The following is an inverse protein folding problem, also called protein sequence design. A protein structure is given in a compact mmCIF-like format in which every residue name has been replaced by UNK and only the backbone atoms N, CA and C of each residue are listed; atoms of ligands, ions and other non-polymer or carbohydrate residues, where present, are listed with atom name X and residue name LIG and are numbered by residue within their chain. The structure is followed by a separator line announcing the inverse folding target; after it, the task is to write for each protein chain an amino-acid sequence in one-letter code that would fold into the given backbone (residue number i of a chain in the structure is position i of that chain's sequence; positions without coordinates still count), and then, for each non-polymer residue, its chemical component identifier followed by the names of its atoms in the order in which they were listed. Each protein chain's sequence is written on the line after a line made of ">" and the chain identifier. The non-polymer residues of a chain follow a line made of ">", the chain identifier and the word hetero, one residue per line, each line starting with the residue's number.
data_IF_824315925130
#
_entry.id   IF_824315925130
#
_cell.length_a   1.000
_cell.length_b   1.000
_cell.length_c   1.000
_cell.angle_alpha   90.00
_cell.angle_beta   90.00
_cell.angle_gamma   90.00
#
_symmetry.space_group_name_H-M   'P 1'
#
loop_
_entity.id
_entity.type
_entity.pdbx_description
1 polymer ?
#
# COMPACT_ATOMS: atom_id res chain seq x y z
N UNK A 1 -44.88 6.42 71.36
CA UNK A 1 -46.17 5.78 70.61
C UNK A 1 -45.80 5.64 68.76
N UNK A 2 -45.96 4.10 68.68
CA UNK A 2 -46.30 3.72 67.50
C UNK A 2 -46.10 4.05 66.34
N UNK A 3 -45.35 2.51 66.04
CA UNK A 3 -45.79 1.97 65.07
C UNK A 3 -45.84 2.20 63.21
N UNK A 4 -45.42 1.37 62.11
CA UNK A 4 -45.87 0.73 62.00
C UNK A 4 -45.19 -0.10 60.50
N UNK A 5 -44.36 -1.21 61.03
CA UNK A 5 -43.62 -1.77 59.95
C UNK A 5 -44.31 -1.98 58.21
N UNK A 6 -44.38 -1.80 57.38
CA UNK A 6 -44.56 -2.29 56.10
C UNK A 6 -43.27 -3.02 55.43
N UNK A 7 -43.38 -4.35 55.57
CA UNK A 7 -43.16 -5.22 54.77
C UNK A 7 -43.16 -5.34 53.26
N UNK A 8 -42.28 -4.63 52.46
CA UNK A 8 -42.28 -4.89 50.86
C UNK A 8 -41.41 -6.36 50.29
N UNK A 9 -42.18 -7.03 49.80
CA UNK A 9 -41.79 -8.27 49.11
C UNK A 9 -40.71 -8.02 47.69
N UNK A 10 -39.92 -7.96 47.56
CA UNK A 10 -39.24 -8.35 46.58
C UNK A 10 -39.72 -8.94 44.89
N UNK A 11 -39.54 -8.40 44.12
CA UNK A 11 -39.82 -9.44 42.68
C UNK A 11 -38.21 -10.24 42.10
N UNK A 12 -38.82 -11.60 42.25
CA UNK A 12 -38.32 -12.50 41.18
C UNK A 12 -36.75 -12.21 40.55
N UNK A 13 -36.20 -12.55 40.57
CA UNK A 13 -34.99 -12.61 38.97
C UNK A 13 -35.55 -13.14 38.13
N UNK A 14 -36.01 -12.45 37.04
CA UNK A 14 -35.71 -13.03 35.36
C UNK A 14 -34.69 -13.34 35.17
N UNK A 15 -34.04 -14.65 34.96
CA UNK A 15 -32.84 -15.18 34.27
C UNK A 15 -33.39 -14.64 32.81
N UNK A 16 -31.77 -14.64 32.02
CA UNK A 16 -32.31 -14.60 30.55
C UNK A 16 -31.75 -13.25 29.73
N UNK A 17 -30.25 -12.97 30.04
CA UNK A 17 -29.56 -11.75 29.19
C UNK A 17 -29.03 -13.23 27.86
N UNK A 18 -29.69 -13.05 27.34
CA UNK A 18 -28.77 -14.21 26.27
C UNK A 18 -27.62 -13.05 25.57
N UNK A 19 -26.30 -12.92 25.87
CA UNK A 19 -25.51 -12.10 25.35
C UNK A 19 -24.88 -12.49 23.56
N UNK A 20 -24.67 -11.38 23.03
CA UNK A 20 -24.66 -11.54 21.71
C UNK A 20 -23.60 -12.39 21.36
N UNK A 21 -23.66 -13.70 20.34
CA UNK A 21 -22.09 -14.40 19.89
C UNK A 21 -22.08 -13.04 19.19
N UNK A 22 -20.29 -13.42 19.49
CA UNK A 22 -19.09 -12.44 19.46
C UNK A 22 -18.94 -12.79 18.03
N UNK A 23 -19.38 -12.48 16.79
CA UNK A 23 -18.66 -12.64 15.38
C UNK A 23 -17.23 -12.15 15.41
N UNK A 24 -16.68 -13.79 15.61
CA UNK A 24 -14.95 -13.34 15.60
C UNK A 24 -14.76 -13.13 13.97
N UNK A 25 -14.17 -11.74 14.10
CA UNK A 25 -13.10 -11.57 13.04
C UNK A 25 -11.77 -12.06 12.33
N UNK A 26 -12.12 -13.35 12.46
CA UNK A 26 -10.51 -14.01 12.61
C UNK A 26 -10.27 -14.59 11.45
N UNK A 27 -10.91 -14.21 9.76
CA UNK A 27 -11.05 -14.34 8.89
C UNK A 27 -10.11 -13.72 7.63
N UNK A 28 -10.12 -12.53 7.90
CA UNK A 28 -9.55 -11.49 7.08
C UNK A 28 -8.20 -11.83 6.66
N UNK A 29 -7.11 -12.30 7.58
CA UNK A 29 -6.32 -11.73 7.52
C UNK A 29 -5.45 -13.16 6.58
N UNK A 30 -5.75 -14.14 6.66
CA UNK A 30 -5.40 -15.48 5.81
C UNK A 30 -5.55 -15.54 4.63
N UNK A 31 -6.41 -14.46 3.92
CA UNK A 31 -6.85 -14.41 2.68
C UNK A 31 -5.67 -14.36 1.75
N UNK A 32 -5.34 -14.79 0.47
CA UNK A 32 -4.22 -14.68 -0.14
C UNK A 32 -4.34 -13.33 -0.79
N UNK A 33 -3.22 -12.50 -1.23
CA UNK A 33 -2.92 -11.33 -1.36
C UNK A 33 -3.60 -11.54 -3.07
N UNK A 34 -4.32 -10.99 -3.69
CA UNK A 34 -4.68 -10.63 -4.69
C UNK A 34 -3.95 -9.31 -5.54
N UNK A 35 -2.86 -9.88 -6.40
CA UNK A 35 -2.29 -8.56 -7.14
C UNK A 35 -3.35 -8.22 -8.23
N UNK A 36 -3.35 -6.80 -8.30
CA UNK A 36 -4.39 -6.34 -10.24
C UNK A 36 -4.44 -4.68 -10.19
N UNK A 37 -4.73 -4.27 -11.66
CA UNK A 37 -4.22 -3.01 -11.66
C UNK A 37 -5.71 -2.41 -10.89
N UNK A 38 -5.14 -1.12 -10.24
CA UNK A 38 -5.87 0.09 -9.99
C UNK A 38 -6.92 0.79 -10.31
N UNK A 39 -7.68 0.90 -10.68
CA UNK A 39 -8.66 1.78 -11.50
C UNK A 39 -9.28 2.86 -11.28
N UNK A 40 -10.08 3.82 -11.27
CA UNK A 40 -10.22 5.35 -11.06
C UNK A 40 -11.54 4.75 -9.91
N UNK A 41 -12.06 3.64 -9.66
CA UNK A 41 -13.32 3.06 -8.95
C UNK A 41 -12.36 3.15 -7.28
N UNK A 42 -11.38 2.79 -7.28
CA UNK A 42 -10.76 2.40 -6.01
C UNK A 42 -9.68 3.61 -5.57
N UNK A 43 -10.14 4.82 -6.04
CA UNK A 43 -8.85 5.92 -6.14
C UNK A 43 -9.31 6.81 -4.96
N UNK A 44 -10.13 6.57 -4.30
CA UNK A 44 -10.57 6.96 -2.82
C UNK A 44 -9.76 6.28 -1.70
N UNK A 45 -10.11 4.94 -1.78
CA UNK A 45 -8.77 3.63 -1.16
C UNK A 45 -7.75 4.00 -1.18
N UNK A 46 -7.71 3.72 -2.43
CA UNK A 46 -5.63 3.97 -2.71
C UNK A 46 -4.73 5.65 -2.12
N UNK A 47 -6.07 6.32 -2.35
CA UNK A 47 -5.43 7.35 -1.09
C UNK A 47 -5.31 7.68 -0.46
N UNK A 48 -6.58 6.90 0.52
CA UNK A 48 -6.17 6.42 1.76
C UNK A 48 -5.31 5.44 2.12
N UNK A 49 -4.70 5.03 1.90
CA UNK A 49 -3.23 3.70 1.70
C UNK A 49 -2.22 4.51 1.60
N UNK A 50 -2.02 5.19 0.20
CA UNK A 50 -0.94 6.07 0.44
C UNK A 50 -0.65 7.20 1.83
N UNK A 51 -1.68 7.59 2.10
CA UNK A 51 -2.02 8.83 3.17
C UNK A 51 -1.03 7.75 4.52
N UNK A 52 -1.88 7.07 4.79
CA UNK A 52 -1.86 6.47 6.08
C UNK A 52 0.04 5.37 5.38
N UNK A 53 0.20 4.79 4.82
CA UNK A 53 1.74 4.40 4.39
C UNK A 53 3.42 5.36 4.72
N UNK A 54 2.64 6.56 4.34
CA UNK A 54 3.53 7.53 4.20
C UNK A 54 3.64 8.88 5.63
N UNK A 55 3.20 8.57 6.36
CA UNK A 55 3.22 9.00 7.24
C UNK A 55 4.52 9.35 8.33
N UNK A 56 4.89 7.77 8.31
CA UNK A 56 6.21 7.68 8.83
C UNK A 56 7.07 7.91 8.53
N UNK A 57 7.37 7.98 7.09
CA UNK A 57 8.39 8.97 5.99
C UNK A 57 8.70 10.14 6.36
N UNK A 58 6.85 11.27 6.27
CA UNK A 58 6.91 12.08 6.55
C UNK A 58 7.69 12.62 8.23
N UNK A 59 7.57 11.65 8.74
CA UNK A 59 7.70 11.86 10.61
C UNK A 59 9.78 12.03 10.29
N UNK A 60 9.81 10.96 9.50
CA UNK A 60 11.47 10.87 9.51
C UNK A 60 12.19 12.17 8.87
N UNK A 61 11.55 12.66 7.47
CA UNK A 61 12.50 13.63 7.34
C UNK A 61 11.44 15.20 7.49
N UNK A 62 10.79 14.75 8.89
CA UNK A 62 9.94 16.34 9.21
C UNK A 62 9.23 17.13 7.93
N UNK A 63 8.85 16.29 6.67
CA UNK A 63 8.57 17.02 5.44
C UNK A 63 6.80 16.61 5.41
N UNK A 64 5.52 17.30 6.07
CA UNK A 64 4.33 16.84 5.76
C UNK A 64 3.79 17.26 4.53
N UNK A 65 4.41 18.19 3.51
CA UNK A 65 4.43 18.33 1.88
C UNK A 65 4.77 16.90 1.36
N UNK A 66 4.99 15.62 1.68
CA UNK A 66 5.49 14.89 0.90
C UNK A 66 4.34 14.51 -0.24
N UNK A 67 4.70 14.31 -2.06
CA UNK A 67 3.63 14.44 -2.80
C UNK A 67 2.26 13.07 -2.12
N UNK A 68 3.25 12.30 -1.66
CA UNK A 68 2.15 10.88 -1.33
C UNK A 68 1.09 11.44 -0.27
N UNK A 69 1.11 12.80 0.35
CA UNK A 69 0.03 12.96 1.60
C UNK A 69 -0.69 14.60 1.18
N UNK A 70 0.37 14.81 -0.13
CA UNK A 70 -0.77 16.28 -0.29
C UNK A 70 -1.64 16.52 -1.60
N UNK A 71 -1.26 14.89 -2.45
CA UNK A 71 -2.04 14.39 -3.45
C UNK A 71 -3.50 14.58 -3.46
N UNK A 72 -4.51 15.74 -4.19
CA UNK A 72 -5.45 15.40 -4.06
C UNK A 72 -6.84 13.90 -4.42
N UNK A 73 -7.38 14.32 -4.30
CA UNK A 73 -8.21 12.39 -5.60
C UNK A 73 -8.62 13.20 -6.43
N UNK A 74 -8.51 14.05 -7.29
CA UNK A 74 -9.16 14.33 -8.75
C UNK A 74 -7.83 14.22 -9.08
N UNK A 75 -6.70 14.88 -8.39
CA UNK A 75 -5.18 14.49 -9.40
C UNK A 75 -4.44 13.13 -9.14
N UNK A 76 -5.25 12.61 -8.09
CA UNK A 76 -5.14 11.00 -8.14
C UNK A 76 -5.55 10.25 -9.39
N UNK A 77 -6.84 10.53 -9.87
CA UNK A 77 -7.92 10.15 -10.69
C UNK A 77 -7.33 10.18 -12.12
N UNK A 78 -6.85 11.64 -11.98
CA UNK A 78 -5.97 12.11 -13.67
C UNK A 78 -5.02 11.14 -13.81
N UNK A 79 -3.62 11.16 -12.43
CA UNK A 79 -2.77 10.31 -12.56
C UNK A 79 -3.18 8.76 -12.97
N UNK A 80 -3.95 8.20 -12.45
CA UNK A 80 -4.47 6.63 -12.58
C UNK A 80 -5.14 6.55 -14.88
N UNK A 81 -5.80 8.05 -15.04
CA UNK A 81 -5.96 7.78 -15.88
C UNK A 81 -4.91 8.21 -17.46
N UNK A 82 -3.91 8.53 -17.09
CA UNK A 82 -2.91 8.74 -17.71
C UNK A 82 -2.35 7.07 -18.55
N UNK A 83 -2.15 7.34 -19.92
CA UNK A 83 -1.70 5.95 -20.72
C UNK A 83 -0.01 5.73 -20.40
N UNK A 84 0.45 6.53 -19.66
CA UNK A 84 2.28 5.73 -19.45
C UNK A 84 2.32 5.69 -18.14
N UNK A 85 0.72 5.89 -17.09
CA UNK A 85 0.69 5.06 -15.69
C UNK A 85 0.03 4.19 -15.66
N UNK A 86 0.70 3.52 -15.04
CA UNK A 86 -0.11 2.16 -14.15
C UNK A 86 0.06 1.89 -12.66
N UNK A 87 -1.21 1.93 -11.90
CA UNK A 87 -0.70 1.62 -10.32
C UNK A 87 -1.20 -0.13 -10.21
N UNK A 88 -0.49 -0.61 -9.52
CA UNK A 88 -0.90 -2.38 -9.29
C UNK A 88 -1.40 -2.26 -7.71
N UNK A 89 -2.22 -2.65 -7.28
CA UNK A 89 -2.51 -2.52 -5.99
C UNK A 89 -2.74 -4.41 -5.68
N UNK A 90 -2.31 -4.46 -4.24
CA UNK A 90 -2.57 -5.71 -3.63
C UNK A 90 -4.16 -5.76 -2.54
N UNK A 91 -5.00 -6.68 -2.83
CA UNK A 91 -5.86 -6.54 -2.13
C UNK A 91 -6.02 -7.93 -1.19
N UNK A 92 -6.53 -7.89 0.20
CA UNK A 92 -6.32 -8.93 0.90
C UNK A 92 -8.21 -8.97 0.76
N UNK A 93 -9.20 -9.96 0.70
CA UNK A 93 -10.76 -9.94 0.42
C UNK A 93 -10.61 -8.76 -0.75
N UNK A 94 -12.05 -7.73 0.02
CA UNK A 94 -12.03 -6.60 0.00
C UNK A 94 -11.04 -5.39 -0.13
N UNK A 95 -10.16 -5.08 0.90
CA UNK A 95 -9.48 -4.50 1.52
C UNK A 95 -8.00 -4.37 0.77
N UNK A 96 -8.09 -2.60 -0.24
CA UNK A 96 -6.94 -2.73 -0.78
C UNK A 96 -5.68 -2.60 0.52
N UNK A 97 -4.42 -3.26 0.59
CA UNK A 97 -3.61 -3.08 1.65
C UNK A 97 -2.21 -2.80 1.50
N UNK A 98 -1.84 -2.37 0.04
CA UNK A 98 -0.96 -1.82 -0.76
C UNK A 98 -1.04 -1.61 -2.30
N UNK A 99 0.13 -0.69 -2.78
CA UNK A 99 0.09 -0.25 -3.83
C UNK A 99 1.28 0.06 -4.13
N UNK A 100 1.73 -0.15 -5.67
CA UNK A 100 2.98 0.69 -6.34
C UNK A 100 2.37 1.42 -7.96
N UNK A 101 3.06 2.45 -8.00
CA UNK A 101 2.98 3.39 -9.25
C UNK A 101 4.27 2.70 -9.94
N UNK A 102 4.26 2.58 -11.28
CA UNK A 102 4.68 2.56 -12.78
C UNK A 102 4.35 3.80 -13.37
N UNK A 103 5.48 4.24 -13.62
CA UNK A 103 5.76 5.41 -14.98
C UNK A 103 6.75 4.80 -16.30
N UNK A 104 5.88 4.41 -17.56
CA UNK A 104 6.35 4.39 -18.44
C UNK A 104 6.96 5.16 -19.28
N UNK A 105 8.40 5.10 -20.05
CA UNK A 105 9.30 6.53 -20.63
C UNK A 105 9.93 5.26 -21.70
N UNK A 106 9.17 5.22 -22.89
CA UNK A 106 9.78 4.50 -23.88
C UNK A 106 10.48 2.68 -23.29
N UNK A 107 11.47 2.95 -23.21
CA UNK A 107 12.26 1.50 -22.71
C UNK A 107 12.36 1.22 -21.07
N UNK A 108 12.05 2.77 -20.37
CA UNK A 108 12.47 2.07 -18.78
C UNK A 108 10.82 2.36 -18.56
N UNK A 109 10.52 2.13 -17.53
CA UNK A 109 10.03 1.94 -16.02
C UNK A 109 10.25 2.29 -14.92
N UNK A 110 10.07 3.70 -14.64
CA UNK A 110 9.95 4.19 -12.98
C UNK A 110 9.30 3.67 -11.92
N UNK A 111 9.44 3.20 -11.01
CA UNK A 111 8.79 2.79 -9.87
C UNK A 111 8.58 3.62 -8.83
N UNK A 112 7.50 4.05 -8.37
CA UNK A 112 7.43 5.19 -7.28
C UNK A 112 6.06 4.48 -6.27
N UNK A 113 6.60 5.30 -5.16
CA UNK A 113 4.92 5.51 -4.47
C UNK A 113 4.29 3.91 -3.91
N UNK A 114 5.66 3.13 -3.48
CA UNK A 114 5.62 1.74 -3.12
C UNK A 114 4.65 1.91 -1.89
N UNK A 115 3.39 1.50 -1.32
CA UNK A 115 2.81 1.81 0.06
C UNK A 115 2.10 0.86 0.16
N UNK A 116 2.37 0.25 1.54
CA UNK A 116 1.60 -0.97 2.43
C UNK A 116 0.73 -0.38 3.59
N UNK A 117 -0.36 -0.70 3.74
CA UNK A 117 -1.17 -0.04 5.44
C UNK A 117 -0.08 -0.59 6.58
N UNK A 118 0.02 0.42 7.37
CA UNK A 118 1.05 0.24 8.74
C UNK A 118 0.51 -1.21 9.31
N UNK A 119 -1.14 -1.65 9.66
CA UNK A 119 -0.69 -2.85 9.98
C UNK A 119 -0.59 -4.26 9.54
N UNK A 120 -0.13 -3.97 8.02
CA UNK A 120 0.83 -5.29 7.21
C UNK A 120 2.24 -5.13 6.93
N UNK A 121 2.81 -3.99 7.43
CA UNK A 121 4.18 -4.03 6.84
C UNK A 121 5.03 -4.39 7.95
N UNK A 122 6.06 -4.95 6.88
CA UNK A 122 6.89 -6.50 7.14
C UNK A 122 6.49 -7.68 7.13
N UNK A 123 4.90 -7.68 6.53
CA UNK A 123 4.37 -9.10 6.24
C UNK A 123 4.99 -9.49 4.71
N UNK A 124 5.90 -9.01 3.82
CA UNK A 124 6.19 -9.13 2.85
C UNK A 124 5.43 -8.79 1.47
N UNK A 125 4.08 -8.17 1.72
CA UNK A 125 3.51 -7.17 0.58
C UNK A 125 3.94 -5.99 -0.66
N UNK A 126 4.66 -5.54 0.32
CA UNK A 126 5.53 -4.95 -0.91
C UNK A 126 6.51 -5.79 -1.42
N UNK A 127 6.93 -6.83 -1.58
CA UNK A 127 8.16 -7.55 -1.77
C UNK A 127 7.11 -8.05 -3.48
N UNK A 128 5.94 -8.56 -2.60
CA UNK A 128 5.20 -8.82 -3.40
C UNK A 128 4.48 -8.55 -4.81
N UNK A 129 4.36 -6.94 -4.23
CA UNK A 129 4.18 -6.05 -5.18
C UNK A 129 5.17 -5.82 -6.23
N UNK A 130 6.68 -5.41 -5.68
CA UNK A 130 8.00 -5.10 -6.64
C UNK A 130 7.80 -6.26 -7.40
N UNK A 131 7.85 -7.03 -7.12
CA UNK A 131 7.96 -8.61 -8.05
C UNK A 131 6.56 -9.01 -9.26
N UNK A 132 5.45 -8.66 -8.59
CA UNK A 132 3.97 -8.45 -9.01
C UNK A 132 4.37 -7.40 -10.89
N UNK A 133 5.30 -6.25 -10.35
CA UNK A 133 4.97 -4.83 -11.30
C UNK A 133 5.68 -5.49 -12.55
N UNK A 134 6.64 -6.71 -12.89
CA UNK A 134 7.67 -7.20 -13.81
C UNK A 134 6.40 -8.05 -14.68
N UNK A 135 5.05 -8.42 -14.57
CA UNK A 135 4.03 -9.14 -14.89
C UNK A 135 3.29 -8.17 -16.24
N UNK A 136 3.10 -6.71 -15.70
CA UNK A 136 2.76 -5.49 -16.20
C UNK A 136 3.50 -4.61 -16.71
N UNK A 137 4.67 -4.61 -17.11
CA UNK A 137 5.77 -3.60 -17.78
C UNK A 137 5.36 -4.40 -19.39
N UNK A 138 5.38 -2.97 -20.18
CA UNK A 138 5.68 -3.81 -21.58
C UNK A 138 6.96 -4.40 -22.29
N UNK A 139 7.03 -5.34 -22.95
CA UNK A 139 7.97 -6.23 -23.77
C UNK A 139 9.61 -5.44 -23.76
N UNK A 140 8.94 -4.26 -24.29
CA UNK A 140 10.02 -3.78 -24.32
C UNK A 140 11.17 -2.60 -23.39
N UNK A 141 10.34 -2.55 -22.23
CA UNK A 141 11.03 -2.50 -21.20
C UNK A 141 12.01 -3.33 -21.25
N UNK A 142 13.40 -2.29 -21.03
CA UNK A 142 14.70 -2.79 -20.36
C UNK A 142 15.30 -2.38 -19.53
N UNK A 143 14.95 -1.51 -18.61
CA UNK A 143 15.12 -0.92 -17.62
C UNK A 143 14.44 -0.76 -16.57
N UNK A 144 14.36 -1.20 -15.02
CA UNK A 144 13.67 -0.31 -14.50
C UNK A 144 14.40 0.05 -13.20
N UNK A 145 13.66 1.67 -12.81
CA UNK A 145 14.10 2.30 -12.01
C UNK A 145 13.34 2.71 -10.38
N UNK A 146 13.69 3.09 -9.56
CA UNK A 146 13.41 3.06 -8.17
C UNK A 146 14.00 4.18 -7.10
N UNK A 147 13.29 5.20 -6.50
CA UNK A 147 14.32 6.26 -5.57
C UNK A 147 13.38 6.09 -4.73
N UNK A 148 14.26 6.46 -3.73
CA UNK A 148 14.09 6.55 -2.09
C UNK A 148 14.65 7.06 -1.29
N UNK A 149 14.17 7.91 -0.20
CA UNK A 149 15.18 8.65 0.73
C UNK A 149 16.46 7.96 0.56
N UNK A 150 17.78 8.46 0.77
CA UNK A 150 18.52 8.22 1.13
C UNK A 150 18.91 7.64 2.55
N UNK A 151 18.16 7.50 3.67
CA UNK A 151 18.34 7.22 5.19
C UNK A 151 17.28 6.08 5.36
N UNK A 152 16.36 5.65 3.96
CA UNK A 152 15.27 4.46 3.85
C UNK A 152 15.99 3.60 4.01
N UNK A 153 16.57 2.57 4.99
CA UNK A 153 17.66 1.53 4.92
C UNK A 153 17.03 0.52 4.97
N UNK A 154 15.25 0.20 4.96
CA UNK A 154 14.39 -0.74 4.62
C UNK A 154 13.97 -0.89 3.64
N UNK A 155 13.73 0.24 2.32
CA UNK A 155 13.52 0.62 0.89
C UNK A 155 14.89 0.11 0.36
N UNK A 156 16.20 0.78 0.54
CA UNK A 156 17.18 0.80 0.14
C UNK A 156 17.72 -1.12 0.13
N UNK A 157 16.83 -1.96 1.43
CA UNK A 157 17.67 -3.63 1.37
C UNK A 157 16.37 -4.41 0.30
N UNK A 158 15.32 -3.47 0.55
CA UNK A 158 14.07 -4.50 -0.19
C UNK A 158 14.65 -4.48 -1.87
N UNK A 159 15.00 -3.21 -2.51
CA UNK A 159 15.33 -3.04 -3.64
C UNK A 159 16.43 -3.92 -4.21
N UNK A 160 17.62 -3.34 -3.05
CA UNK A 160 19.14 -4.01 -3.16
C UNK A 160 18.92 -6.02 -3.65
N UNK A 161 18.47 -6.62 -2.50
CA UNK A 161 17.65 -8.08 -2.40
C UNK A 161 16.91 -8.22 -4.13
N UNK A 162 15.90 -7.72 -4.48
CA UNK A 162 15.68 -7.69 -5.56
C UNK A 162 16.50 -7.29 -7.26
N UNK A 163 17.53 -7.18 -6.83
CA UNK A 163 18.49 -6.76 -7.71
C UNK A 163 18.55 -5.66 -8.34
N UNK A 164 18.12 -4.49 -7.89
CA UNK A 164 18.41 -2.95 -8.20
C UNK A 164 19.73 -3.05 -7.66
N UNK A 165 20.48 -2.03 -8.25
CA UNK A 165 21.76 -1.21 -8.29
C UNK A 165 21.57 -0.26 -8.12
N UNK A 166 22.20 0.60 -6.63
CA UNK A 166 22.81 1.76 -6.52
C UNK A 166 23.18 2.91 -7.74
N UNK A 167 22.70 3.76 -8.30
CA UNK A 167 23.24 4.33 -9.47
C UNK A 167 23.99 5.79 -9.30
N UNK A 168 23.32 6.64 -8.13
CA UNK A 168 23.35 8.18 -7.95
C UNK A 168 22.61 8.38 -6.90
N UNK A 169 22.97 9.41 -6.39
CA UNK A 169 21.93 10.06 -5.15
C UNK A 169 21.90 11.48 -5.96
N UNK A 170 20.35 12.23 -5.36
CA UNK A 170 20.21 13.18 -6.35
C UNK A 170 19.37 14.47 -4.93
N UNK A 171 19.85 14.87 -4.81
CA UNK A 171 19.59 16.55 -3.73
C UNK A 171 18.21 17.09 -4.28
N UNK A 172 17.25 17.17 -3.55
CA UNK A 172 16.25 17.96 -3.98
C UNK A 172 15.75 18.57 -2.43
N UNK A 173 16.04 20.06 -2.41
CA UNK A 173 15.71 20.93 -1.39
C UNK A 173 16.48 20.03 -0.31
N UNK A 174 15.96 20.02 1.07
CA UNK A 174 16.54 19.29 2.00
C UNK A 174 16.85 17.75 1.75
N UNK A 175 16.37 17.15 0.64
CA UNK A 175 16.33 15.60 0.52
C UNK A 175 17.28 15.23 0.01
N UNK A 176 17.72 13.70 0.03
CA UNK A 176 18.96 13.29 -1.14
C UNK A 176 17.89 11.59 -1.42
N UNK A 177 17.67 11.99 -2.17
CA UNK A 177 17.59 10.47 -2.94
C UNK A 177 18.19 9.43 -2.87
N UNK A 178 18.33 8.37 -3.32
CA UNK A 178 19.14 7.25 -3.92
C UNK A 178 18.34 6.98 -4.94
N UNK A 179 18.93 7.05 -5.98
CA UNK A 179 18.05 6.18 -7.44
C UNK A 179 18.94 5.11 -7.71
N UNK A 180 18.66 3.65 -7.73
CA UNK A 180 18.44 2.38 -8.46
C UNK A 180 17.76 2.33 -9.26
N UNK A 181 18.54 1.43 -10.33
CA UNK A 181 18.47 0.68 -11.31
C UNK A 181 18.44 -0.66 -11.39
N UNK A 182 17.22 -1.61 -12.18
CA UNK A 182 17.47 -3.16 -12.55
C UNK A 182 17.99 -3.16 -13.59
N UNK A 183 18.03 -3.74 -14.75
CA UNK A 183 18.35 -4.18 -15.86
C UNK A 183 17.58 -5.31 -16.17
N UNK A 184 16.61 -5.58 -17.13
CA UNK A 184 15.70 -6.76 -17.37
C UNK A 184 16.80 -7.49 -18.52
N UNK A 185 16.55 -8.98 -18.16
CA UNK A 185 17.13 -10.20 -18.75
C UNK A 185 16.25 -10.38 -19.65
N UNK A 186 16.64 -11.38 -20.57
CA UNK A 186 15.71 -12.00 -21.65
C UNK A 186 15.00 -12.77 -20.46
N UNK A 187 13.99 -13.12 -21.02
CA UNK A 187 12.72 -13.70 -19.77
C UNK A 187 12.52 -13.34 -18.60
N UNK A 188 12.93 -12.19 -18.36
CA UNK A 188 12.18 -11.67 -16.84
C UNK A 188 10.99 -10.86 -16.88
N UNK A 189 10.70 -10.62 -17.77
CA UNK A 189 9.33 -10.26 -17.94
C UNK A 189 7.96 -11.19 -18.90
N UNK A 190 7.33 -11.86 -17.96
CA UNK A 190 6.58 -12.65 -18.10
C UNK A 190 5.50 -11.94 -18.91
N UNK A 191 5.02 -13.04 -20.39
CA UNK A 191 4.46 -12.35 -21.43
C UNK A 191 3.06 -11.50 -21.01
N UNK A 192 3.20 -10.36 -21.45
CA UNK A 192 1.88 -9.41 -21.67
C UNK A 192 1.38 -8.99 -20.98
N UNK A 193 -0.13 -8.45 -20.58
CA UNK A 193 -1.15 -7.67 -19.98
C UNK A 193 -2.03 -8.89 -20.61
N UNK A 194 -3.07 -9.35 -20.03
CA UNK A 194 -4.13 -10.40 -20.49
C UNK A 194 -4.65 -8.98 -20.89
N UNK A 195 -5.14 -8.82 -22.07
CA UNK A 195 -6.22 -7.92 -23.10
C UNK A 195 -6.23 -6.21 -22.82
N UNK A 196 -5.52 -6.14 -24.30
CA UNK A 196 -6.12 -4.54 -24.55
C UNK A 196 -7.01 -5.13 -25.05
#
# INVERSE_FOLDING_TARGET
>A
MSTEQAEHAGPERADGAAQPDGEQHDGEQDEPLRIDVVGAPHAGELLTVRRAAFVTEAQRYGDPHLPALTQTLGELVADLQRPDVVTIGGWQGHRLVGSIRVELEGDKATLGRLAVVPDLQGLGIGTQLLLAVLQYLPEQTQEVWVFTGQDSKQNLALYAKQGYEHQFDQHTGELTYAYLRKILGDGELAHGLPGA
#
